data_IF_939154409633
#
_entry.id   IF_939154409633
#
_cell.length_a   1.000
_cell.length_b   1.000
_cell.length_c   1.000
_cell.angle_alpha   90.00
_cell.angle_beta   90.00
_cell.angle_gamma   90.00
#
_symmetry.space_group_name_H-M   'P 1'
#
loop_
_entity.id
_entity.type
_entity.pdbx_description
1 polymer ?
#
# COMPACT_ATOMS: atom_id res chain seq x y z
N UNK A 1 24.11 63.81 -68.53
CA UNK A 1 24.43 62.38 -67.65
C UNK A 1 24.47 62.51 -65.77
N UNK A 2 24.01 61.92 -65.36
CA UNK A 2 24.29 61.23 -63.82
C UNK A 2 23.06 60.99 -63.24
N UNK A 3 22.62 59.62 -62.98
CA UNK A 3 21.73 59.01 -61.53
C UNK A 3 22.33 59.30 -60.22
N UNK A 4 21.13 58.71 -59.45
CA UNK A 4 21.74 58.64 -58.04
C UNK A 4 20.41 59.50 -57.12
N UNK A 5 19.37 58.81 -56.00
CA UNK A 5 19.36 57.48 -55.57
C UNK A 5 18.04 57.60 -54.58
N UNK A 6 17.24 57.24 -54.54
CA UNK A 6 16.02 57.33 -53.51
C UNK A 6 16.57 55.93 -51.74
N UNK A 7 16.06 56.57 -51.22
CA UNK A 7 15.45 55.68 -50.13
C UNK A 7 15.78 56.37 -48.63
N UNK A 8 14.60 56.89 -48.17
CA UNK A 8 13.53 55.91 -47.24
C UNK A 8 14.26 55.92 -45.97
N UNK A 9 13.54 56.48 -44.51
CA UNK A 9 13.81 56.30 -43.09
C UNK A 9 13.37 55.27 -42.99
N UNK A 10 13.79 54.35 -41.97
CA UNK A 10 12.67 53.49 -41.61
C UNK A 10 13.27 53.36 -39.80
N UNK A 11 11.89 53.93 -39.01
CA UNK A 11 11.88 53.93 -37.66
C UNK A 11 12.16 52.06 -37.12
N UNK A 12 12.67 52.53 -36.10
CA UNK A 12 13.22 51.04 -35.28
C UNK A 12 11.81 50.80 -34.27
N UNK A 13 11.09 49.84 -34.57
CA UNK A 13 10.07 49.73 -33.52
C UNK A 13 10.68 48.48 -32.82
N UNK A 14 10.92 48.75 -31.26
CA UNK A 14 11.73 47.88 -30.57
C UNK A 14 10.75 46.49 -30.12
N UNK A 15 10.27 45.63 -30.64
CA UNK A 15 10.04 44.56 -30.28
C UNK A 15 10.34 44.06 -29.14
N UNK A 16 9.89 44.74 -28.43
CA UNK A 16 9.90 43.48 -26.58
C UNK A 16 9.59 42.43 -26.53
N UNK A 17 10.11 41.29 -26.59
CA UNK A 17 9.75 40.25 -26.64
C UNK A 17 9.09 39.98 -25.31
N UNK A 18 7.52 40.24 -25.19
CA UNK A 18 6.98 39.32 -23.90
C UNK A 18 7.10 37.90 -24.08
N UNK A 19 8.01 37.57 -22.79
CA UNK A 19 8.00 35.81 -22.81
C UNK A 19 6.84 35.59 -21.48
N UNK A 20 5.65 35.22 -22.62
CA UNK A 20 4.82 35.01 -21.59
C UNK A 20 4.57 34.12 -20.04
N UNK A 21 4.24 34.98 -19.12
CA UNK A 21 4.76 33.97 -18.23
C UNK A 21 3.82 33.07 -17.44
N UNK A 22 2.76 32.58 -19.03
CA UNK A 22 1.67 31.62 -18.32
C UNK A 22 1.92 30.02 -18.58
N UNK A 23 3.05 30.04 -19.64
CA UNK A 23 3.72 28.70 -19.83
C UNK A 23 4.83 27.74 -18.93
N UNK A 24 5.43 29.01 -17.45
CA UNK A 24 5.98 27.84 -16.86
C UNK A 24 4.93 27.75 -15.39
N UNK A 25 4.26 28.27 -15.23
CA UNK A 25 2.96 27.87 -14.33
C UNK A 25 2.33 26.71 -14.68
N UNK A 26 2.25 25.93 -15.84
CA UNK A 26 1.93 24.79 -16.00
C UNK A 26 2.21 23.15 -16.15
N UNK A 27 3.26 23.52 -15.51
CA UNK A 27 4.15 22.09 -15.74
C UNK A 27 4.10 21.55 -13.95
N UNK A 28 4.51 22.33 -12.89
CA UNK A 28 4.12 21.52 -11.72
C UNK A 28 2.78 21.10 -11.77
N UNK A 29 1.47 21.81 -12.32
CA UNK A 29 0.59 21.27 -12.04
C UNK A 29 -0.22 20.51 -13.10
N UNK A 30 0.86 19.73 -14.01
CA UNK A 30 0.70 18.93 -14.78
C UNK A 30 1.25 17.55 -14.62
N UNK A 31 2.90 18.11 -13.24
CA UNK A 31 3.52 16.94 -12.66
C UNK A 31 2.17 16.54 -11.07
N UNK A 32 1.39 17.14 -11.24
CA UNK A 32 0.92 16.60 -10.13
C UNK A 32 -0.36 15.76 -10.21
N UNK A 33 -0.92 16.25 -11.17
CA UNK A 33 -2.12 15.44 -12.45
C UNK A 33 -1.54 14.19 -12.27
N UNK A 34 -0.21 14.02 -13.55
CA UNK A 34 0.47 12.35 -13.73
C UNK A 34 0.66 12.22 -12.16
N UNK A 35 1.31 12.40 -11.13
CA UNK A 35 1.59 11.69 -9.72
C UNK A 35 -0.07 11.49 -9.16
N UNK A 36 -0.97 12.51 -9.03
CA UNK A 36 -2.10 11.89 -8.44
C UNK A 36 -2.74 10.93 -9.46
N UNK A 37 -3.06 10.72 -10.96
CA UNK A 37 -3.10 9.51 -11.06
C UNK A 37 -2.47 8.29 -10.98
N UNK A 38 -1.37 8.27 -10.82
CA UNK A 38 -0.22 7.36 -10.78
C UNK A 38 -0.04 6.51 -9.55
N UNK A 39 -0.72 7.36 -8.36
CA UNK A 39 -0.74 7.02 -6.69
C UNK A 39 -1.85 6.18 -7.11
N UNK A 40 -2.78 6.13 -7.25
CA UNK A 40 -4.06 5.21 -7.77
C UNK A 40 -3.32 3.82 -8.15
N UNK A 41 -3.30 3.79 -9.55
CA UNK A 41 -2.85 2.96 -10.15
C UNK A 41 -1.59 1.95 -9.62
N UNK A 42 -1.21 2.75 -8.41
CA UNK A 42 -0.53 1.89 -7.32
C UNK A 42 -0.55 1.78 -5.95
N UNK A 43 -1.59 2.20 -5.62
CA UNK A 43 -2.69 1.74 -4.44
C UNK A 43 -3.59 0.62 -4.01
N UNK A 44 -4.32 0.92 -5.30
CA UNK A 44 -5.55 0.07 -5.66
C UNK A 44 -5.46 -1.06 -5.76
N UNK A 45 -6.02 -1.93 -5.17
CA UNK A 45 -6.39 -3.58 -5.22
C UNK A 45 -4.78 -4.36 -4.53
N UNK A 46 -4.26 -3.40 -3.92
CA UNK A 46 -3.02 -3.85 -3.04
C UNK A 46 -3.41 -4.26 -1.88
N UNK A 47 -2.28 -5.41 -1.37
CA UNK A 47 -2.55 -6.42 -0.09
C UNK A 47 -1.17 -6.00 0.14
N UNK A 48 -1.54 -5.96 1.29
CA UNK A 48 -0.46 -5.90 2.65
C UNK A 48 -0.97 -6.55 3.85
N UNK A 49 0.25 -7.05 4.42
CA UNK A 49 0.42 -7.76 5.62
C UNK A 49 0.15 -6.69 6.88
N UNK A 50 -1.13 -7.12 7.77
CA UNK A 50 -0.96 -6.28 9.10
C UNK A 50 -0.05 -6.80 10.02
N UNK A 51 1.15 -5.69 11.08
CA UNK A 51 1.78 -6.25 11.72
C UNK A 51 1.22 -6.72 13.27
N UNK A 52 2.12 -7.61 14.18
CA UNK A 52 1.67 -7.30 15.24
C UNK A 52 3.12 -7.63 16.11
N UNK A 53 3.37 -7.34 17.20
CA UNK A 53 4.29 -8.08 18.18
C UNK A 53 3.81 -9.53 18.68
N UNK A 54 4.70 -10.23 18.62
CA UNK A 54 4.42 -11.90 19.02
C UNK A 54 4.64 -11.81 20.66
N UNK A 55 4.66 -13.00 21.60
CA UNK A 55 4.70 -13.12 22.50
C UNK A 55 6.09 -12.95 22.60
N UNK A 56 7.38 -13.63 22.06
CA UNK A 56 8.63 -13.19 22.14
C UNK A 56 8.94 -11.84 21.36
N UNK A 57 8.02 -10.54 21.39
CA UNK A 57 8.12 -9.40 20.91
C UNK A 57 8.69 -9.23 19.53
N UNK A 58 8.85 -10.23 18.69
CA UNK A 58 8.95 -10.01 17.17
C UNK A 58 7.84 -9.25 16.40
N UNK A 59 8.36 -8.68 15.85
CA UNK A 59 7.10 -7.57 14.39
C UNK A 59 6.93 -9.53 12.98
N UNK A 60 5.92 -9.60 13.28
CA UNK A 60 5.09 -10.70 12.47
C UNK A 60 4.14 -10.24 11.63
N UNK A 61 3.99 -10.35 10.88
CA UNK A 61 2.70 -10.45 9.63
C UNK A 61 1.30 -11.32 10.06
N UNK A 62 0.36 -11.25 10.64
CA UNK A 62 -0.74 -12.08 11.50
C UNK A 62 -2.51 -11.07 10.81
N UNK A 63 -2.32 -10.47 10.01
CA UNK A 63 -3.53 -9.72 9.12
C UNK A 63 -3.22 -9.51 7.70
N UNK A 64 -4.58 -9.37 7.24
CA UNK A 64 -4.27 -8.61 5.51
C UNK A 64 -5.22 -7.01 5.45
N UNK A 65 -4.63 -6.58 4.87
CA UNK A 65 -4.60 -4.84 4.84
C UNK A 65 -5.24 -5.09 3.35
N UNK A 66 -6.15 -4.39 2.71
CA UNK A 66 -6.55 -4.64 1.23
C UNK A 66 -6.69 -3.47 0.94
N UNK A 67 -6.83 -2.17 -0.06
CA UNK A 67 -6.62 -0.88 -0.61
C UNK A 67 -7.72 -1.61 -1.87
N UNK A 68 -9.24 -1.42 -1.59
CA UNK A 68 -9.72 -1.61 -2.63
C UNK A 68 -10.28 -0.87 -3.60
N UNK A 69 -9.67 0.99 -3.23
CA UNK A 69 -10.26 1.45 -3.71
C UNK A 69 -9.31 2.69 -3.45
N UNK A 70 -9.42 3.19 -4.88
CA UNK A 70 -8.55 4.84 -4.91
C UNK A 70 -8.81 5.88 -5.75
N UNK A 71 -8.98 6.89 -5.52
CA UNK A 71 -9.73 8.22 -6.29
C UNK A 71 -8.72 9.10 -5.90
N UNK A 72 -8.76 10.07 -7.11
CA UNK A 72 -7.77 11.20 -6.96
C UNK A 72 -9.05 12.72 -7.40
N UNK A 73 -8.99 13.43 -7.39
CA UNK A 73 -9.44 14.86 -7.69
C UNK A 73 -8.67 15.88 -7.44
N UNK A 74 -8.95 16.91 -8.05
CA UNK A 74 -8.09 18.47 -7.95
C UNK A 74 -9.54 19.30 -7.74
N UNK A 75 -8.82 20.57 -7.21
CA UNK A 75 -9.72 21.78 -7.00
C UNK A 75 -9.30 22.57 -8.50
N UNK A 76 -10.42 22.63 -8.94
CA UNK A 76 -10.46 23.87 -10.61
C UNK A 76 -10.01 25.22 -10.35
N UNK A 77 -10.38 25.25 -9.05
CA UNK A 77 -9.73 26.76 -8.07
C UNK A 77 -8.35 26.25 -7.59
N UNK A 78 -8.08 25.35 -7.54
CA UNK A 78 -6.58 25.33 -6.48
C UNK A 78 -6.03 24.07 -7.34
N UNK A 79 -5.23 24.46 -8.37
CA UNK A 79 -4.13 23.06 -8.42
C UNK A 79 -3.52 22.30 -7.99
N UNK A 80 -2.98 22.99 -6.88
CA UNK A 80 -2.18 22.49 -5.88
C UNK A 80 -2.83 21.75 -4.37
N UNK A 81 -3.86 21.66 -4.91
CA UNK A 81 -5.33 20.91 -3.90
C UNK A 81 -5.66 19.65 -4.24
N UNK A 82 -5.13 18.82 -3.47
CA UNK A 82 -5.84 17.54 -4.29
C UNK A 82 -6.75 16.53 -3.06
N UNK A 83 -7.77 16.21 -3.00
CA UNK A 83 -8.47 15.08 -2.58
C UNK A 83 -7.99 13.94 -3.03
N UNK A 84 -7.87 13.15 -2.17
CA UNK A 84 -7.52 11.53 -2.14
C UNK A 84 -8.70 10.90 -1.58
N UNK A 85 -9.21 9.94 -2.04
CA UNK A 85 -10.70 8.90 -1.62
C UNK A 85 -9.59 7.58 -1.15
N UNK A 86 -10.02 6.63 -0.11
CA UNK A 86 -9.09 5.67 -0.41
C UNK A 86 -10.58 4.64 0.75
N UNK A 87 -10.34 3.70 -0.05
CA UNK A 87 -11.33 2.82 0.55
C UNK A 87 -10.39 1.43 0.94
N UNK A 88 -10.70 1.03 2.31
CA UNK A 88 -9.30 0.14 2.93
C UNK A 88 -10.25 -1.32 3.41
N UNK A 89 -10.05 -1.94 3.10
CA UNK A 89 -10.38 -3.06 3.91
C UNK A 89 -9.26 -4.06 4.47
N UNK A 90 -9.67 -4.89 5.91
CA UNK A 90 -8.50 -5.71 6.42
C UNK A 90 -9.35 -6.72 7.58
N UNK A 91 -8.74 -7.74 7.62
CA UNK A 91 -8.87 -8.59 8.68
C UNK A 91 -8.04 -9.04 9.47
N UNK A 92 -7.88 -9.81 10.23
CA UNK A 92 -7.14 -10.55 11.36
C UNK A 92 -7.25 -11.67 12.33
N UNK A 93 -6.91 -12.77 12.31
CA UNK A 93 -6.73 -13.71 14.02
C UNK A 93 -6.86 -12.17 15.50
N UNK A 94 -8.01 -12.60 16.13
CA UNK A 94 -7.59 -12.45 17.86
C UNK A 94 -7.58 -12.65 18.49
N UNK A 95 -6.36 -13.37 19.50
CA UNK A 95 -6.67 -14.77 20.67
C UNK A 95 -6.89 -13.68 21.91
N UNK A 96 -7.37 -14.05 22.76
CA UNK A 96 -7.62 -13.31 24.04
C UNK A 96 -7.41 -14.62 25.28
N UNK A 97 -6.83 -14.23 26.20
CA UNK A 97 -7.02 -14.91 27.57
C UNK A 97 -8.09 -13.72 28.17
N UNK A 98 -9.14 -14.25 28.67
CA UNK A 98 -9.91 -13.53 29.57
C UNK A 98 -10.58 -14.17 31.11
N UNK A 99 -10.26 -13.89 32.42
CA UNK A 99 -10.62 -14.62 33.24
C UNK A 99 -12.03 -13.32 33.71
N UNK A 100 -12.80 -14.32 33.58
CA UNK A 100 -14.30 -14.47 33.97
C UNK A 100 -15.08 -14.73 35.07
N UNK A 101 -15.87 -14.24 36.41
CA UNK A 101 -16.08 -15.11 37.35
C UNK A 101 -14.97 -15.84 37.80
N UNK A 102 -14.12 -15.88 37.68
CA UNK A 102 -12.20 -16.31 38.21
C UNK A 102 -11.87 -17.78 37.44
N UNK A 103 -13.01 -17.55 36.27
CA UNK A 103 -12.22 -18.39 35.04
C UNK A 103 -11.66 -18.10 33.95
N UNK A 104 -10.34 -18.84 33.59
CA UNK A 104 -10.09 -18.00 32.41
C UNK A 104 -10.51 -18.37 30.76
N UNK A 105 -10.23 -17.92 30.46
CA UNK A 105 -11.42 -18.09 28.80
C UNK A 105 -10.74 -17.64 27.72
N UNK A 106 -10.08 -18.37 27.56
CA UNK A 106 -9.24 -17.95 25.57
C UNK A 106 -10.97 -17.41 24.77
N UNK A 107 -10.76 -15.98 24.62
CA UNK A 107 -11.03 -16.28 22.97
C UNK A 107 -10.76 -16.06 21.82
N UNK A 108 -10.89 -16.45 20.74
CA UNK A 108 -10.27 -16.97 19.42
C UNK A 108 -11.35 -16.43 18.44
N UNK A 109 -10.78 -14.95 17.70
CA UNK A 109 -11.95 -14.62 16.65
C UNK A 109 -11.73 -13.98 15.89
N UNK A 110 -12.12 -13.76 14.44
CA UNK A 110 -11.88 -12.75 13.52
C UNK A 110 -12.49 -11.47 13.34
N UNK A 111 -11.39 -10.52 13.48
CA UNK A 111 -11.91 -9.15 13.49
C UNK A 111 -11.55 -8.89 11.89
N UNK A 112 -12.93 -8.29 11.39
CA UNK A 112 -12.96 -7.71 9.76
C UNK A 112 -13.17 -6.06 10.14
N UNK A 113 -12.50 -5.60 9.47
CA UNK A 113 -12.88 -4.02 9.35
C UNK A 113 -12.85 -3.03 8.07
N UNK A 114 -13.50 -2.31 7.63
CA UNK A 114 -13.79 -1.49 6.50
C UNK A 114 -13.61 0.21 6.88
N UNK A 115 -12.71 0.57 6.40
CA UNK A 115 -12.14 2.39 6.45
C UNK A 115 -12.62 2.81 5.31
N UNK A 116 -13.40 4.06 4.59
CA UNK A 116 -13.34 4.80 4.24
C UNK A 116 -12.39 6.35 4.82
N UNK A 117 -11.14 6.62 3.38
CA UNK A 117 -10.84 7.86 4.16
C UNK A 117 -10.72 8.85 2.86
N UNK A 118 -11.22 10.13 3.20
CA UNK A 118 -10.69 11.16 2.42
C UNK A 118 -10.11 12.48 2.91
N UNK A 119 -8.91 12.39 2.43
CA UNK A 119 -7.39 13.37 2.16
C UNK A 119 -8.08 14.79 1.34
N UNK A 120 -7.96 15.75 1.99
CA UNK A 120 -7.86 16.76 1.58
C UNK A 120 -6.75 17.65 1.38
N UNK A 121 -5.76 18.13 0.99
CA UNK A 121 -4.34 18.49 1.40
C UNK A 121 -3.38 19.29 0.37
N UNK A 122 -2.69 19.88 0.05
CA UNK A 122 -1.77 20.30 -0.75
C UNK A 122 -0.56 19.25 -1.33
N UNK A 123 -0.38 19.53 -2.18
CA UNK A 123 0.90 19.17 -2.62
C UNK A 123 2.05 20.03 -3.07
N UNK A 124 3.39 19.80 -2.43
CA UNK A 124 4.75 20.37 -2.82
C UNK A 124 5.47 19.01 -4.07
N UNK A 125 5.67 19.93 -4.95
CA UNK A 125 6.69 18.61 -5.54
C UNK A 125 7.91 19.35 -6.15
N UNK A 126 8.95 18.53 -6.02
CA UNK A 126 10.13 19.09 -6.40
C UNK A 126 10.65 17.78 -7.81
N UNK A 127 11.03 18.62 -9.03
CA UNK A 127 11.88 17.84 -9.93
C UNK A 127 13.38 18.23 -9.99
N UNK A 128 14.31 16.97 -10.28
CA UNK A 128 15.94 16.91 -10.79
C UNK A 128 15.90 16.56 -11.91
N UNK A 129 16.53 17.89 -12.95
CA UNK A 129 16.50 17.23 -14.04
C UNK A 129 17.63 16.83 -14.36
N UNK A 130 18.71 16.84 -13.23
CA UNK A 130 20.29 16.50 -13.77
C UNK A 130 19.72 14.49 -13.63
N UNK A 131 19.28 14.38 -12.31
CA UNK A 131 18.82 13.10 -11.67
C UNK A 131 17.87 12.46 -12.50
N UNK A 132 16.99 13.07 -13.02
CA UNK A 132 15.73 12.79 -13.77
C UNK A 132 15.14 11.85 -12.26
N UNK A 133 15.00 12.61 -11.32
CA UNK A 133 14.36 12.04 -9.80
C UNK A 133 12.71 13.43 -9.61
N UNK A 134 11.82 12.83 -9.15
CA UNK A 134 10.71 13.56 -8.67
C UNK A 134 10.10 13.06 -7.13
N UNK A 135 10.20 14.28 -6.29
CA UNK A 135 9.17 14.14 -5.74
C UNK A 135 8.39 14.48 -5.45
N UNK A 136 7.60 14.09 -4.77
CA UNK A 136 6.69 14.80 -4.29
C UNK A 136 5.60 14.77 -2.31
N UNK A 137 5.56 15.45 -1.70
CA UNK A 137 4.83 15.68 -0.40
C UNK A 137 3.24 16.32 -0.49
N UNK A 138 2.32 15.50 -0.29
CA UNK A 138 1.28 15.90 0.38
C UNK A 138 1.43 15.88 1.94
N UNK A 139 0.98 17.22 1.91
CA UNK A 139 0.17 17.32 3.28
C UNK A 139 -1.56 17.73 3.44
N UNK A 140 -2.29 17.14 4.18
CA UNK A 140 -3.45 17.54 4.68
C UNK A 140 -3.54 19.01 4.89
N UNK A 141 -4.72 19.96 4.28
CA UNK A 141 -5.18 21.22 5.01
C UNK A 141 -6.50 20.99 5.59
N UNK A 142 -6.97 19.88 6.20
CA UNK A 142 -7.59 19.80 6.67
C UNK A 142 -7.59 18.24 7.08
N UNK A 143 -9.00 18.59 8.88
CA UNK A 143 -8.63 16.92 9.17
C UNK A 143 -9.15 15.98 8.47
N UNK A 144 -8.26 14.31 7.86
CA UNK A 144 -8.74 13.50 7.26
C UNK A 144 -10.46 13.10 7.71
N UNK A 145 -11.13 12.72 7.12
CA UNK A 145 -12.67 12.73 6.79
C UNK A 145 -12.25 10.60 6.92
N UNK A 146 -12.66 10.37 7.90
CA UNK A 146 -12.88 9.13 8.09
C UNK A 146 -13.58 7.79 8.98
N UNK A 147 -14.22 7.37 7.86
CA UNK A 147 -15.54 6.70 8.50
C UNK A 147 -15.38 4.95 8.62
N UNK A 148 -15.51 4.12 9.77
CA UNK A 148 -15.10 3.47 9.87
C UNK A 148 -15.75 2.19 10.89
N UNK A 149 -16.06 1.07 9.93
CA UNK A 149 -16.82 0.21 10.28
C UNK A 149 -16.02 -1.23 10.90
N UNK A 150 -16.74 -2.01 11.92
CA UNK A 150 -16.04 -3.34 12.13
C UNK A 150 -17.30 -4.13 12.09
N UNK A 151 -16.64 -5.49 11.85
CA UNK A 151 -17.37 -6.50 12.00
C UNK A 151 -16.68 -8.22 11.99
N UNK A 152 -18.08 -9.19 12.99
CA UNK A 152 -16.87 -10.07 13.28
C UNK A 152 -18.38 -10.46 14.51
N UNK A 153 -18.52 -11.71 14.26
CA UNK A 153 -19.17 -12.86 15.32
C UNK A 153 -18.36 -12.50 17.00
N UNK A 154 -18.88 -11.28 17.68
CA UNK A 154 -18.31 -10.76 18.98
C UNK A 154 -19.45 -10.92 20.11
N UNK A 155 -19.50 -11.66 20.36
CA UNK A 155 -20.70 -12.10 22.24
C UNK A 155 -19.84 -10.81 22.54
N UNK A 156 -21.22 -10.45 23.20
CA UNK A 156 -21.38 -9.25 23.54
C UNK A 156 -21.33 -9.09 25.24
N UNK A 157 -19.88 -9.04 25.60
CA UNK A 157 -19.50 -7.87 26.89
C UNK A 157 -18.12 -7.14 26.90
N UNK A 158 -18.42 -5.85 25.86
CA UNK A 158 -17.54 -5.07 25.64
C UNK A 158 -17.32 -4.07 26.31
N UNK A 159 -16.27 -4.27 27.29
CA UNK A 159 -15.28 -3.04 27.21
C UNK A 159 -14.04 -2.16 27.02
N UNK A 160 -13.41 -3.34 26.19
CA UNK A 160 -11.96 -3.96 26.60
C UNK A 160 -11.09 -3.74 25.19
N UNK A 161 -11.64 -4.28 24.00
CA UNK A 161 -10.57 -4.71 23.39
C UNK A 161 -10.35 -4.92 21.91
N UNK A 162 -10.53 -2.83 21.51
CA UNK A 162 -10.56 -3.29 19.97
C UNK A 162 -9.18 -1.91 19.30
N UNK A 163 -8.33 -1.72 20.77
CA UNK A 163 -7.24 -0.44 20.42
C UNK A 163 -6.34 -1.36 19.83
N UNK A 164 -6.16 -2.59 19.95
CA UNK A 164 -4.85 -3.59 19.06
C UNK A 164 -5.21 -3.56 17.56
N UNK A 165 -6.81 -3.63 17.35
CA UNK A 165 -6.61 -4.12 15.62
C UNK A 165 -6.24 -2.81 15.51
N UNK A 166 -6.59 -1.35 16.14
CA UNK A 166 -6.57 -0.23 15.37
C UNK A 166 -4.98 0.19 15.39
N UNK A 167 -4.76 -0.68 16.78
CA UNK A 167 -2.86 -0.94 16.73
C UNK A 167 -2.45 -1.04 15.19
N UNK A 168 -2.85 -2.35 14.75
CA UNK A 168 -2.49 -3.24 14.08
C UNK A 168 -2.72 -2.35 12.26
N UNK A 169 -3.99 -1.99 12.12
CA UNK A 169 -3.95 -0.76 11.31
C UNK A 169 -3.05 0.81 11.35
N UNK A 170 -2.79 0.58 12.61
CA UNK A 170 -1.52 1.83 12.98
C UNK A 170 -0.39 0.94 13.17
N UNK A 171 0.08 -0.42 12.76
CA UNK A 171 1.05 -0.65 13.12
C UNK A 171 1.91 -0.83 11.76
N UNK A 172 1.13 -0.19 10.50
CA UNK A 172 2.19 0.60 9.52
C UNK A 172 3.10 1.73 10.20
N UNK A 173 2.74 2.45 11.86
CA UNK A 173 3.41 3.18 12.44
C UNK A 173 3.55 3.54 14.00
N UNK A 174 4.24 1.80 14.51
CA UNK A 174 3.99 1.39 15.70
C UNK A 174 3.69 2.31 17.11
N UNK A 175 2.26 1.87 17.56
CA UNK A 175 2.09 1.86 19.41
C UNK A 175 0.98 1.00 19.58
N UNK A 176 1.03 0.62 20.71
CA UNK A 176 -0.23 -0.04 21.31
C UNK A 176 -0.88 0.11 22.04
N UNK A 177 -2.13 0.22 22.12
CA UNK A 177 -3.22 0.58 23.41
C UNK A 177 -4.51 -0.39 23.57
N UNK A 178 -4.84 -0.38 24.86
CA UNK A 178 -5.87 -0.73 25.81
C UNK A 178 -7.39 -0.45 25.22
N UNK A 179 -8.60 -0.01 26.15
CA UNK A 179 -10.06 -0.68 26.21
C UNK A 179 -10.68 -0.18 25.42
N UNK A 180 -12.32 -0.61 25.40
CA UNK A 180 -13.64 0.03 25.13
C UNK A 180 -14.80 -0.55 23.73
N UNK A 181 -16.01 -0.38 24.45
CA UNK A 181 -17.08 -1.24 23.75
C UNK A 181 -17.01 -0.23 21.84
N UNK A 182 -17.69 -0.71 21.24
CA UNK A 182 -18.63 -0.71 19.50
C UNK A 182 -18.63 0.48 19.47
N UNK A 183 -19.24 1.41 19.85
CA UNK A 183 -19.34 3.29 19.28
C UNK A 183 -17.42 3.94 19.63
N UNK A 184 -17.04 3.58 21.11
CA UNK A 184 -16.01 4.04 21.41
C UNK A 184 -14.65 3.41 20.40
N UNK A 185 -14.91 2.30 19.91
CA UNK A 185 -13.96 1.62 18.75
C UNK A 185 -14.18 1.98 17.83
N UNK A 186 -15.19 1.84 17.13
CA UNK A 186 -15.49 2.84 15.81
C UNK A 186 -14.95 4.38 15.73
N UNK A 187 -15.40 5.35 16.94
CA UNK A 187 -14.49 6.59 17.01
C UNK A 187 -12.82 6.41 17.25
N UNK A 188 -12.21 5.20 17.85
CA UNK A 188 -10.89 5.49 18.40
C UNK A 188 -10.48 5.08 17.29
N UNK A 189 -10.91 4.29 16.49
CA UNK A 189 -10.49 3.61 15.06
C UNK A 189 -10.73 4.65 13.85
N UNK A 190 -11.39 5.48 13.91
CA UNK A 190 -11.54 6.70 12.87
C UNK A 190 -10.25 7.71 13.21
N UNK A 191 -10.67 7.90 14.50
CA UNK A 191 -9.13 8.91 15.19
C UNK A 191 -7.83 8.30 15.12
N UNK A 192 -7.72 7.41 15.28
CA UNK A 192 -6.53 6.53 15.06
C UNK A 192 -5.78 6.65 13.36
N UNK A 193 -6.52 6.15 12.68
CA UNK A 193 -6.32 6.59 10.86
C UNK A 193 -6.29 7.63 10.87
N UNK A 194 -6.96 8.83 11.21
CA UNK A 194 -7.28 10.46 10.95
C UNK A 194 -5.73 10.77 11.41
N UNK A 195 -5.68 10.75 12.67
CA UNK A 195 -4.09 11.26 13.55
C UNK A 195 -3.11 10.08 12.54
N UNK A 196 -2.81 9.06 12.05
CA UNK A 196 -1.83 8.96 11.11
C UNK A 196 -2.05 9.49 9.94
N UNK A 197 -2.57 9.62 9.25
CA UNK A 197 -2.96 10.29 8.04
C UNK A 197 -3.08 11.43 8.62
N UNK A 198 -2.63 12.82 9.65
CA UNK A 198 -2.54 13.66 9.52
C UNK A 198 -1.16 14.36 8.70
N UNK A 199 -0.41 13.55 9.05
CA UNK A 199 1.06 14.01 8.81
C UNK A 199 1.25 13.86 7.21
N UNK A 200 0.41 13.45 6.37
CA UNK A 200 0.47 13.62 4.69
C UNK A 200 1.31 12.17 4.41
N UNK A 201 1.75 12.16 2.87
CA UNK A 201 2.90 11.01 3.07
C UNK A 201 3.74 12.23 1.84
N UNK A 202 4.92 11.18 1.84
CA UNK A 202 6.06 11.78 0.55
C UNK A 202 6.56 10.33 -0.13
N UNK A 203 6.46 10.74 -1.78
CA UNK A 203 7.11 9.75 -2.51
C UNK A 203 8.04 10.20 -3.50
N UNK A 204 9.14 9.75 -3.82
CA UNK A 204 10.17 9.92 -5.27
C UNK A 204 10.00 8.47 -5.84
N UNK A 205 10.01 9.42 -7.42
CA UNK A 205 9.94 8.65 -8.37
C UNK A 205 11.58 9.08 -9.12
N UNK A 206 12.22 7.55 -9.64
CA UNK A 206 13.35 7.65 -9.96
C UNK A 206 12.85 7.10 -11.50
N UNK A 207 12.87 8.32 -12.81
CA UNK A 207 11.95 8.00 -14.00
C UNK A 207 13.15 7.45 -14.66
N UNK A 208 14.55 6.93 -14.75
CA UNK A 208 15.05 6.25 -15.35
C UNK A 208 14.98 5.08 -15.13
N UNK A 209 14.98 4.54 -14.12
CA UNK A 209 14.69 3.13 -13.29
C UNK A 209 13.71 2.86 -13.27
N UNK A 210 12.51 4.01 -12.96
CA UNK A 210 10.98 3.65 -12.71
C UNK A 210 10.80 3.29 -11.21
N UNK A 211 11.86 3.40 -9.94
CA UNK A 211 11.81 3.12 -9.08
C UNK A 211 10.66 4.01 -8.24
N UNK A 212 9.91 3.40 -7.05
CA UNK A 212 9.29 4.48 -6.69
C UNK A 212 9.68 4.06 -4.88
N UNK A 213 9.49 4.79 -4.39
CA UNK A 213 9.67 5.04 -2.84
C UNK A 213 8.65 5.94 -2.21
N UNK A 214 7.94 5.41 -1.10
CA UNK A 214 6.75 6.35 -0.32
C UNK A 214 6.92 5.77 1.15
N UNK A 215 6.67 6.80 1.90
CA UNK A 215 6.59 6.98 3.01
C UNK A 215 5.93 7.68 3.86
N UNK A 216 4.96 7.35 5.01
CA UNK A 216 4.07 8.23 5.73
C UNK A 216 5.04 9.86 6.16
N UNK A 217 4.12 10.50 6.35
CA UNK A 217 4.50 11.80 6.54
C UNK A 217 5.56 12.62 5.78
N UNK A 218 6.25 13.60 6.37
CA UNK A 218 6.88 14.58 5.76
C UNK A 218 8.48 14.21 5.60
N UNK A 219 8.74 13.09 4.33
CA UNK A 219 10.21 12.92 4.34
C UNK A 219 11.11 13.99 3.51
N UNK A 220 12.12 14.25 4.27
CA UNK A 220 13.03 15.03 3.76
C UNK A 220 13.62 14.44 2.49
N UNK A 221 13.82 15.37 1.21
CA UNK A 221 14.37 15.00 -0.39
C UNK A 221 15.34 14.44 -0.22
N UNK A 222 16.60 14.70 0.57
CA UNK A 222 18.05 14.05 0.46
C UNK A 222 17.40 12.66 0.97
N UNK A 223 16.28 12.37 2.00
CA UNK A 223 16.41 11.02 2.57
C UNK A 223 15.64 10.13 1.60
N UNK A 224 14.70 10.82 0.51
CA UNK A 224 13.53 9.97 -0.18
C UNK A 224 14.76 9.70 -1.19
N UNK A 225 15.52 10.48 -2.05
CA UNK A 225 16.46 10.21 -2.87
C UNK A 225 17.31 9.58 -2.84
N UNK A 226 18.02 9.03 -1.72
CA UNK A 226 18.83 8.58 -1.13
C UNK A 226 17.90 6.89 -1.13
N UNK A 227 17.15 6.58 -0.89
CA UNK A 227 16.20 5.72 -0.74
C UNK A 227 16.18 4.89 -2.56
N UNK A 228 16.10 5.82 -3.48
CA UNK A 228 15.52 5.50 -4.92
C UNK A 228 17.08 4.60 -5.24
N UNK A 229 18.03 5.51 -4.72
CA UNK A 229 19.42 4.65 -5.29
C UNK A 229 19.80 3.12 -4.39
N UNK A 230 18.61 3.06 -3.44
CA UNK A 230 19.66 1.94 -2.82
C UNK A 230 18.75 0.29 -3.22
N UNK A 231 19.53 -0.22 -3.71
CA UNK A 231 18.58 -1.67 -4.56
C UNK A 231 17.79 -2.31 -3.54
N UNK A 232 16.12 -2.55 -3.92
CA UNK A 232 15.28 -2.75 -2.97
C UNK A 232 15.43 -4.47 -2.97
N UNK A 233 16.43 -4.87 -2.10
CA UNK A 233 16.72 -6.35 -1.87
C UNK A 233 15.28 -7.04 -1.48
N UNK A 234 14.84 -8.49 -1.99
CA UNK A 234 13.73 -9.21 -1.34
C UNK A 234 14.42 -9.54 0.16
N UNK A 235 13.20 -9.25 1.20
CA UNK A 235 13.82 -9.44 2.61
C UNK A 235 12.64 -10.24 2.80
N UNK A 236 13.48 -11.52 3.65
CA UNK A 236 12.25 -12.07 4.58
C UNK A 236 11.37 -11.38 5.34
N UNK A 237 10.12 -12.03 5.18
CA UNK A 237 9.01 -11.35 6.30
C UNK A 237 8.61 -12.79 6.96
N UNK A 238 8.67 -12.23 8.13
CA UNK A 238 7.66 -13.17 9.63
C UNK A 238 6.48 -13.38 9.77
N UNK A 239 5.97 -14.48 9.62
CA UNK A 239 4.60 -14.44 9.36
C UNK A 239 4.39 -15.06 10.34
N UNK A 240 2.62 -14.99 11.27
CA UNK A 240 2.29 -15.67 12.61
C UNK A 240 0.95 -16.18 12.06
N UNK A 241 0.68 -17.49 11.12
CA UNK A 241 -0.96 -17.55 10.49
C UNK A 241 -1.57 -18.34 11.65
N UNK A 242 -2.78 -17.51 12.00
CA UNK A 242 -3.93 -18.43 13.29
C UNK A 242 -4.31 -19.87 12.10
N UNK A 243 -5.06 -20.53 12.96
CA UNK A 243 -6.20 -21.67 12.28
C UNK A 243 -6.90 -20.89 11.69
N UNK A 244 -7.92 -21.48 10.82
CA UNK A 244 -8.73 -20.70 9.52
C UNK A 244 -8.61 -19.60 8.94
N UNK A 245 -7.40 -19.02 8.94
CA UNK A 245 -7.31 -18.18 8.77
C UNK A 245 -6.21 -17.40 7.34
N UNK A 246 -6.56 -16.44 6.26
CA UNK A 246 -5.31 -16.68 5.49
C UNK A 246 -4.82 -14.99 5.34
N UNK A 247 -3.77 -14.79 4.78
CA UNK A 247 -3.18 -13.32 4.62
C UNK A 247 -2.86 -13.85 2.71
N UNK A 248 -2.88 -12.09 2.56
CA UNK A 248 -2.72 -12.00 1.39
C UNK A 248 -1.82 -11.06 0.84
N UNK A 249 -0.96 -11.04 0.08
CA UNK A 249 0.68 -10.15 -0.35
C UNK A 249 0.74 -9.86 -1.64
N UNK A 250 0.75 -8.56 -1.62
CA UNK A 250 0.94 -7.63 -3.42
C UNK A 250 -0.31 -7.04 -3.94
N UNK A 251 -0.65 -7.20 -5.10
CA UNK A 251 -0.29 -7.81 -6.09
C UNK A 251 1.89 -7.63 -6.21
N UNK A 252 2.29 -8.59 -6.84
CA UNK A 252 3.40 -9.00 -7.69
C UNK A 252 3.62 -8.99 -8.98
N UNK A 253 5.35 -9.06 -9.67
CA UNK A 253 5.06 -9.25 -11.33
C UNK A 253 4.42 -8.66 -12.20
N UNK A 254 3.42 -7.69 -12.08
CA UNK A 254 3.25 -6.52 -13.13
C UNK A 254 3.81 -6.18 -13.93
N UNK A 255 5.09 -6.50 -13.94
CA UNK A 255 6.26 -5.84 -15.39
C UNK A 255 7.13 -7.43 -15.34
N UNK A 256 6.98 -8.59 -14.46
CA UNK A 256 8.42 -9.50 -14.44
C UNK A 256 7.60 -10.91 -15.24
N UNK A 257 8.71 -11.44 -16.13
CA UNK A 257 8.75 -12.89 -16.27
C UNK A 257 8.27 -13.70 -15.55
N UNK A 258 9.55 -13.53 -14.17
CA UNK A 258 9.79 -14.69 -13.19
C UNK A 258 9.67 -13.86 -11.69
N UNK A 259 9.16 -14.86 -10.82
CA UNK A 259 9.11 -14.49 -9.46
C UNK A 259 9.34 -15.72 -9.15
N UNK A 260 10.02 -15.74 -7.67
CA UNK A 260 10.77 -16.48 -6.37
C UNK A 260 9.32 -16.15 -5.32
N UNK A 261 8.87 -17.16 -5.08
CA UNK A 261 8.44 -17.45 -3.55
C UNK A 261 9.37 -18.31 -2.29
N UNK A 262 10.27 -17.32 -1.75
CA UNK A 262 10.94 -18.44 -1.32
C UNK A 262 10.37 -18.36 0.34
N UNK A 263 10.50 -19.55 1.25
CA UNK A 263 9.55 -19.97 2.02
C UNK A 263 10.38 -20.90 3.26
N UNK A 264 10.63 -20.19 4.50
CA UNK A 264 11.74 -20.44 5.19
C UNK A 264 10.54 -21.18 6.20
N UNK A 265 10.09 -22.41 6.60
CA UNK A 265 9.12 -23.13 7.25
C UNK A 265 9.91 -24.26 8.26
N UNK A 266 9.40 -23.65 9.76
CA UNK A 266 9.91 -24.76 10.52
C UNK A 266 9.23 -25.94 10.98
N UNK A 267 7.90 -25.94 10.20
CA UNK A 267 6.80 -27.07 10.19
C UNK A 267 5.87 -26.77 9.07
N UNK A 268 6.30 -27.96 7.46
CA UNK A 268 5.69 -27.47 6.50
C UNK A 268 4.21 -28.50 6.33
N UNK A 269 3.73 -29.03 7.51
CA UNK A 269 2.60 -29.93 7.67
C UNK A 269 1.11 -28.72 7.61
N UNK A 270 1.22 -27.16 8.30
CA UNK A 270 -0.10 -26.78 9.04
C UNK A 270 -0.70 -25.51 8.13
N UNK A 271 0.28 -25.52 6.90
CA UNK A 271 -0.17 -24.91 6.16
C UNK A 271 -0.34 -24.49 4.26
N UNK A 272 -1.39 -24.09 3.86
CA UNK A 272 -1.30 -24.23 1.96
C UNK A 272 -0.47 -22.61 1.69
N UNK A 273 0.24 -22.61 1.20
CA UNK A 273 0.49 -21.45 -0.17
C UNK A 273 0.08 -21.44 -1.52
N UNK A 274 -0.29 -20.46 -2.04
CA UNK A 274 -0.80 -20.30 -3.62
C UNK A 274 -0.49 -19.21 -3.47
N UNK A 275 0.02 -18.72 -4.90
CA UNK A 275 0.26 -17.79 -5.80
C UNK A 275 -1.40 -17.58 -6.73
N UNK A 276 -1.73 -16.55 -6.84
CA UNK A 276 -3.02 -16.55 -7.29
C UNK A 276 -3.55 -15.02 -8.34
N UNK A 277 -3.87 -14.70 -9.28
CA UNK A 277 -4.45 -13.72 -9.66
C UNK A 277 -5.29 -12.37 -9.32
N UNK A 278 -4.64 -11.30 -9.48
CA UNK A 278 -5.14 -10.53 -8.68
C UNK A 278 -6.68 -10.09 -8.51
N UNK A 279 -7.33 -10.99 -9.74
CA UNK A 279 -8.99 -10.73 -9.44
C UNK A 279 -9.52 -11.87 -8.56
N UNK A 280 -9.01 -12.71 -8.73
CA UNK A 280 -9.25 -13.96 -7.80
C UNK A 280 -8.89 -13.58 -6.39
N UNK A 281 -8.22 -13.09 -6.41
CA UNK A 281 -7.18 -12.61 -4.84
C UNK A 281 -8.74 -11.60 -4.45
N UNK A 282 -8.77 -10.52 -4.99
CA UNK A 282 -10.18 -9.72 -5.20
C UNK A 282 -11.42 -10.40 -4.67
N UNK A 283 -11.95 -11.61 -5.74
CA UNK A 283 -13.05 -12.22 -5.51
C UNK A 283 -12.90 -12.92 -3.42
N UNK A 284 -11.94 -13.57 -3.45
CA UNK A 284 -12.11 -14.07 -2.42
C UNK A 284 -11.94 -12.70 -1.45
N UNK A 285 -10.92 -12.14 -1.09
CA UNK A 285 -11.22 -10.93 0.15
C UNK A 285 -12.81 -10.49 0.17
N UNK A 286 -13.25 -10.15 -1.40
CA UNK A 286 -14.65 -9.87 -0.91
C UNK A 286 -15.91 -10.60 -0.05
N UNK A 287 -15.55 -12.20 -0.54
CA UNK A 287 -16.09 -13.16 -0.24
C UNK A 287 -15.56 -13.46 1.49
N UNK A 288 -14.88 -12.91 1.39
CA UNK A 288 -14.13 -12.93 3.08
C UNK A 288 -14.86 -12.02 4.20
N UNK A 289 -14.71 -11.10 3.37
CA UNK A 289 -15.68 -9.55 3.90
C UNK A 289 -16.73 -9.80 4.30
N UNK A 290 -17.94 -10.34 3.67
CA UNK A 290 -19.21 -10.53 3.21
C UNK A 290 -19.27 -11.87 4.69
N UNK A 291 -18.33 -12.33 5.34
CA UNK A 291 -18.77 -13.53 6.20
C UNK A 291 -19.00 -14.68 5.38
N UNK A 292 -18.84 -14.83 4.57
CA UNK A 292 -19.64 -16.61 3.79
C UNK A 292 -18.74 -17.42 4.25
N UNK A 293 -17.54 -17.31 4.49
CA UNK A 293 -16.63 -18.79 5.01
C UNK A 293 -15.18 -18.04 5.57
N UNK A 294 -14.73 -19.22 6.54
CA UNK A 294 -13.76 -18.88 7.32
C UNK A 294 -12.14 -18.92 6.47
N UNK A 295 -12.47 -19.99 5.21
CA UNK A 295 -11.13 -19.82 4.43
C UNK A 295 -11.96 -20.52 3.34
N UNK A 296 -12.35 -19.60 2.09
CA UNK A 296 -13.05 -20.05 0.32
C UNK A 296 -11.34 -21.10 0.16
N UNK A 297 -11.85 -22.46 -0.37
CA UNK A 297 -10.96 -22.87 -1.46
C UNK A 297 -10.96 -22.01 -2.97
N UNK A 298 -9.85 -21.86 -2.95
CA UNK A 298 -9.64 -20.88 -4.58
C UNK A 298 -8.12 -21.85 -4.89
N UNK A 299 -8.83 -22.07 -6.78
CA UNK A 299 -7.63 -22.51 -7.23
C UNK A 299 -6.45 -21.67 -7.07
N UNK A 300 -5.69 -22.47 -6.94
CA UNK A 300 -3.98 -21.99 -6.93
C UNK A 300 -3.64 -21.60 -8.62
N UNK A 301 -2.09 -20.61 -9.16
CA UNK A 301 -1.56 -20.83 -9.67
C UNK A 301 -0.94 -22.05 -9.48
N UNK A 302 0.06 -22.85 -10.65
CA UNK A 302 0.95 -24.43 -10.81
C UNK A 302 1.88 -23.36 -10.09
N UNK A 303 2.42 -24.59 -9.09
CA UNK A 303 3.67 -23.82 -8.39
C UNK A 303 4.85 -24.74 -9.04
N UNK A 304 5.97 -24.17 -9.62
CA UNK A 304 6.98 -24.97 -10.45
C UNK A 304 8.05 -24.87 -9.06
N UNK A 305 8.28 -26.19 -8.49
CA UNK A 305 9.57 -26.32 -8.04
C UNK A 305 10.75 -26.62 -8.63
N UNK A 306 12.14 -26.04 -8.06
CA UNK A 306 13.24 -25.38 -8.90
C UNK A 306 13.68 -27.07 -8.14
N UNK A 307 14.12 -28.05 -8.46
CA UNK A 307 15.06 -28.86 -8.15
C UNK A 307 16.90 -28.86 -7.25
N UNK A 308 17.35 -27.77 -7.57
CA UNK A 308 18.18 -26.81 -7.57
C UNK A 308 18.38 -25.84 -6.12
N UNK A 309 17.19 -25.52 -5.46
CA UNK A 309 17.20 -24.37 -4.09
C UNK A 309 15.75 -24.80 -3.12
N UNK A 310 16.03 -25.02 -2.14
CA UNK A 310 14.85 -24.46 -1.40
C UNK A 310 13.89 -24.00 -1.72
N UNK A 311 14.24 -22.84 -2.59
CA UNK A 311 13.40 -21.81 -2.90
C UNK A 311 11.96 -22.44 -3.76
N UNK A 312 10.95 -21.73 -3.53
CA UNK A 312 9.79 -22.38 -4.67
C UNK A 312 9.77 -20.98 -6.18
N UNK A 313 10.07 -21.65 -7.01
CA UNK A 313 10.18 -20.56 -8.31
C UNK A 313 9.40 -20.91 -9.30
N UNK A 314 9.07 -19.47 -9.54
CA UNK A 314 7.38 -19.13 -10.58
C UNK A 314 7.84 -18.44 -11.83
N UNK A 315 7.63 -19.41 -12.54
CA UNK A 315 8.42 -18.60 -14.17
C UNK A 315 6.71 -18.21 -14.95
N UNK A 316 6.34 -16.78 -15.23
CA UNK A 316 5.51 -16.41 -15.70
C UNK A 316 4.98 -17.05 -17.13
N UNK A 317 5.57 -17.64 -17.74
CA UNK A 317 5.51 -18.48 -18.87
C UNK A 317 4.16 -18.81 -19.68
N UNK A 318 2.76 -18.63 -18.71
CA UNK A 318 1.98 -18.78 -19.02
C UNK A 318 0.95 -18.11 -18.33
N UNK A 319 1.31 -16.88 -17.59
CA UNK A 319 0.46 -16.11 -16.49
C UNK A 319 0.59 -14.26 -17.72
N UNK A 320 -0.52 -13.91 -17.57
CA UNK A 320 -0.76 -12.49 -18.09
C UNK A 320 -1.24 -12.12 -17.09
N UNK A 321 -1.44 -12.02 -15.74
CA UNK A 321 -1.95 -11.58 -14.64
C UNK A 321 -1.07 -10.93 -13.73
N UNK A 322 -1.11 -10.14 -13.22
CA UNK A 322 -0.45 -9.44 -11.60
C UNK A 322 -0.68 -10.63 -10.68
N UNK A 323 -0.07 -11.01 -9.96
CA UNK A 323 0.23 -12.12 -8.93
C UNK A 323 0.02 -11.81 -7.43
N UNK A 324 -0.72 -12.72 -6.79
CA UNK A 324 -1.26 -12.25 -5.29
C UNK A 324 -0.50 -13.42 -4.49
N UNK A 325 0.44 -13.30 -3.63
CA UNK A 325 0.92 -14.19 -2.79
C UNK A 325 -0.24 -14.42 -1.37
N UNK A 326 -0.73 -15.91 -1.84
CA UNK A 326 -1.88 -16.40 -0.54
C UNK A 326 -1.22 -17.30 0.64
N UNK A 327 -1.22 -17.30 2.06
CA UNK A 327 -1.15 -18.24 2.58
C UNK A 327 -2.03 -18.31 3.79
N UNK A 328 -2.77 -19.74 3.73
CA UNK A 328 -3.37 -20.01 4.50
C UNK A 328 -3.69 -21.17 4.93
N UNK A 329 -4.25 -21.33 6.47
CA UNK A 329 -4.06 -22.74 7.37
C UNK A 329 -5.48 -23.48 6.30
N UNK A 330 -5.38 -24.79 6.61
CA UNK A 330 -6.51 -25.78 6.37
C UNK A 330 -7.50 -25.77 7.33
N UNK A 331 -9.13 -25.75 6.98
CA UNK A 331 -9.97 -25.99 8.39
C UNK A 331 -9.63 -26.44 9.55
N UNK A 332 -8.83 -28.24 9.38
CA UNK A 332 -8.62 -28.68 10.15
C UNK A 332 -7.45 -28.61 10.85
N UNK A 333 -6.56 -27.68 10.80
CA UNK A 333 -4.92 -27.13 11.13
C UNK A 333 -5.73 -26.04 12.69
N UNK A 334 -5.30 -27.23 13.73
CA UNK A 334 -5.83 -26.49 14.98
C UNK A 334 -4.61 -25.40 15.43
N UNK A 335 -3.33 -25.16 14.87
CA UNK A 335 -1.80 -25.26 15.32
C UNK A 335 -1.74 -23.78 14.90
N UNK A 336 -1.21 -22.40 15.35
CA UNK A 336 -0.54 -21.49 14.47
C UNK A 336 0.23 -22.20 13.53
N UNK A 337 0.57 -21.41 12.68
CA UNK A 337 1.87 -21.60 11.46
C UNK A 337 2.79 -20.58 11.62
N UNK A 338 3.93 -20.87 11.95
CA UNK A 338 5.10 -19.46 12.17
C UNK A 338 6.20 -20.04 10.58
N UNK A 339 6.26 -18.72 10.08
CA UNK A 339 7.36 -19.08 8.64
C UNK A 339 7.59 -17.56 8.72
N UNK A 340 8.85 -17.35 7.80
CA UNK A 340 9.36 -16.48 6.90
C UNK A 340 9.15 -16.53 5.41
N UNK A 341 8.70 -15.37 4.71
CA UNK A 341 8.39 -15.64 2.73
C UNK A 341 9.51 -14.72 2.35
N UNK A 342 9.88 -14.43 1.31
CA UNK A 342 10.48 -13.53 0.42
C UNK A 342 9.65 -13.33 -1.12
N UNK A 343 9.09 -12.50 -1.63
CA UNK A 343 9.47 -12.74 -2.94
C UNK A 343 9.78 -11.92 -3.62
N UNK A 344 11.06 -12.37 -4.41
CA UNK A 344 11.98 -11.79 -5.55
C UNK A 344 11.08 -11.49 -6.56
N UNK A 345 10.84 -10.36 -6.96
CA UNK A 345 10.54 -9.94 -8.48
C UNK A 345 11.81 -9.48 -9.04
N UNK A 346 11.96 -10.34 -10.31
CA UNK A 346 13.51 -10.01 -11.32
C UNK A 346 12.84 -9.31 -12.30
N UNK A 347 12.05 -8.68 -12.62
CA UNK A 347 11.63 -7.24 -13.33
C UNK A 347 12.66 -6.14 -12.25
N UNK A 348 13.73 -5.58 -13.56
CA UNK A 348 13.62 -4.24 -13.09
C UNK A 348 12.64 -3.22 -13.38
N UNK A 349 12.10 -2.36 -12.51
CA UNK A 349 10.75 -1.37 -12.57
C UNK A 349 11.22 -1.18 -14.10
N UNK A 350 10.47 -0.48 -14.47
CA UNK A 350 10.72 -0.24 -16.03
C UNK A 350 10.67 1.41 -16.40
N UNK A 351 11.69 1.85 -16.96
CA UNK A 351 12.08 3.04 -16.96
C UNK A 351 10.79 3.67 -17.47
N UNK A 352 10.70 4.80 -16.94
CA UNK A 352 9.32 6.12 -17.17
C UNK A 352 9.39 7.40 -18.41
N UNK A 353 10.99 7.53 -18.77
CA UNK A 353 11.82 7.71 -19.50
C UNK A 353 12.74 7.05 -19.54
N UNK A 354 13.59 7.36 -21.26
CA UNK A 354 14.80 7.30 -21.60
C UNK A 354 15.73 7.92 -20.81
N UNK A 355 17.10 8.01 -20.49
CA UNK A 355 18.18 8.14 -19.81
C UNK A 355 19.59 8.04 -20.13
N UNK A 356 20.24 8.82 -20.82
CA UNK A 356 21.42 8.40 -21.79
C UNK A 356 22.38 8.64 -20.91
#
# INVERSE_FOLDING_TARGET
MKNILVTAAIAGLSLFSVTSPAQESNLPAALVDVAGARICDRLENRFRGLQRQNDQGEQVYSGTLWIHSCSVSHDDDDQDKMTLELGVKGWRWLERDKEKLGADFNVSEFARFQVEVGLTGQVKSYYDPAAKNFAFWFKPVEEPKVMFDASGDVDVDKEGLWGTVLAGAATMVGESPDTLADEKLVAKGAQKFSQKMADGFSAAIDFCSGRVVSELGQVEQARLFSRLKQPQKAKYKKVDLAPSSFLLFGPYGQQSEHLDLSLQVDNPADFQNKLMCMEDAVTLANAYMKGNDRTPDVPGIKLVKDDNTEEVSLRNSDQTCPVVAMFSTDKSVKKRASFAFKVRDHSEPKPLMKCN
#
